data_IF_763769030489
#
_entry.id   IF_763769030489
#
_cell.length_a   1.000
_cell.length_b   1.000
_cell.length_c   1.000
_cell.angle_alpha   90.00
_cell.angle_beta   90.00
_cell.angle_gamma   90.00
#
_symmetry.space_group_name_H-M   'P 1'
#
loop_
_entity.id
_entity.type
_entity.pdbx_description
1 polymer ?
#
# COMPACT_ATOMS: atom_id res chain seq x y z
N UNK A 1 7.34 -6.28 12.48
CA UNK A 1 7.38 -5.05 11.10
C UNK A 1 8.88 -5.18 10.65
N UNK A 2 8.48 -5.00 9.39
CA UNK A 2 9.45 -4.84 8.32
C UNK A 2 10.54 -4.07 8.84
N UNK A 3 11.58 -3.55 8.39
CA UNK A 3 13.22 -2.88 9.42
C UNK A 3 13.44 -2.45 8.09
N UNK A 4 14.00 -0.92 7.95
CA UNK A 4 14.91 -0.33 6.93
C UNK A 4 15.97 -1.35 6.53
N UNK A 5 15.87 -1.56 5.51
CA UNK A 5 17.09 -2.33 4.73
C UNK A 5 16.70 -3.80 4.76
N UNK A 6 15.38 -4.11 5.00
CA UNK A 6 14.82 -5.62 4.38
C UNK A 6 14.53 -5.21 3.13
N UNK A 7 14.93 -6.57 2.22
CA UNK A 7 14.03 -7.20 0.89
C UNK A 7 12.78 -7.01 0.72
N UNK A 8 12.40 -6.51 -0.56
CA UNK A 8 10.57 -6.71 -0.70
C UNK A 8 10.56 -7.88 -0.36
N UNK A 9 9.19 -8.64 0.10
CA UNK A 9 8.98 -9.92 0.56
C UNK A 9 8.83 -10.55 -1.06
N UNK A 10 9.11 -11.80 -1.35
CA UNK A 10 8.29 -12.65 -1.69
C UNK A 10 7.26 -13.69 -2.05
N UNK A 11 5.68 -13.07 -1.67
CA UNK A 11 4.93 -12.98 -1.88
C UNK A 11 4.23 -12.66 -2.63
N UNK A 12 3.07 -13.89 -2.85
CA UNK A 12 1.28 -13.28 -3.90
C UNK A 12 0.36 -13.09 -3.25
N UNK A 13 -0.44 -12.03 -3.68
CA UNK A 13 -1.78 -12.22 -2.97
C UNK A 13 -2.50 -11.88 -4.02
N UNK A 14 -4.10 -11.60 -4.19
CA UNK A 14 -4.70 -11.15 -5.04
C UNK A 14 -4.98 -9.60 -5.35
N UNK A 15 -5.13 -9.16 -6.62
CA UNK A 15 -5.27 -7.72 -6.51
C UNK A 15 -6.60 -7.40 -6.71
N UNK A 16 -7.42 -6.22 -6.55
CA UNK A 16 -8.92 -6.34 -7.03
C UNK A 16 -9.98 -6.78 -8.12
N UNK A 17 -8.96 -7.33 -9.07
CA UNK A 17 -9.85 -7.75 -9.77
C UNK A 17 -9.38 -9.38 -9.98
N UNK A 18 -9.25 -9.88 -8.64
CA UNK A 18 -8.84 -11.30 -8.49
C UNK A 18 -7.82 -12.13 -9.16
N UNK A 19 -6.67 -11.28 -9.55
CA UNK A 19 -5.36 -11.50 -10.24
C UNK A 19 -4.28 -11.47 -9.36
N UNK A 20 -3.69 -12.45 -9.34
CA UNK A 20 -2.23 -12.78 -8.91
C UNK A 20 -1.01 -11.50 -9.00
N UNK A 21 -0.39 -11.35 -7.99
CA UNK A 21 0.57 -10.29 -7.99
C UNK A 21 1.49 -10.70 -6.95
N UNK A 22 2.60 -11.00 -7.90
CA UNK A 22 3.82 -11.45 -7.10
C UNK A 22 4.41 -9.59 -6.51
N UNK A 23 5.08 -9.60 -5.02
CA UNK A 23 5.17 -8.49 -4.14
C UNK A 23 6.64 -8.59 -5.01
N UNK A 24 7.40 -9.31 -5.47
CA UNK A 24 9.16 -8.98 -6.13
C UNK A 24 9.01 -8.68 -7.78
N UNK A 25 7.69 -8.66 -8.54
CA UNK A 25 7.34 -7.73 -9.62
C UNK A 25 7.25 -6.34 -9.75
N UNK A 26 7.29 -6.04 -8.55
CA UNK A 26 7.85 -4.47 -8.03
C UNK A 26 8.71 -4.05 -8.11
N UNK A 27 9.68 -4.82 -7.96
CA UNK A 27 11.41 -4.30 -7.90
C UNK A 27 11.72 -3.82 -9.53
N UNK A 28 12.44 -2.52 -9.84
CA UNK A 28 12.74 -1.72 -10.90
C UNK A 28 12.35 -0.49 -10.54
N UNK A 29 10.99 -0.31 -9.99
CA UNK A 29 10.25 1.00 -9.70
C UNK A 29 10.28 1.11 -8.25
N UNK A 30 10.24 2.18 -7.61
CA UNK A 30 9.75 2.44 -6.01
C UNK A 30 8.86 2.54 -5.95
N UNK A 31 8.52 1.77 -4.62
CA UNK A 31 6.73 1.07 -4.39
C UNK A 31 6.61 1.73 -3.04
N UNK A 32 5.70 2.03 -2.87
CA UNK A 32 4.44 2.48 -1.99
C UNK A 32 3.83 1.79 -1.78
N UNK A 33 3.88 0.82 -0.23
CA UNK A 33 2.82 -0.08 -0.07
C UNK A 33 2.09 0.57 1.03
N UNK A 34 0.98 1.05 0.94
CA UNK A 34 0.17 1.31 2.74
C UNK A 34 -0.76 0.49 2.91
N UNK A 35 -0.56 -0.13 4.01
CA UNK A 35 -1.71 -0.99 4.78
C UNK A 35 -2.98 -0.04 5.42
N UNK A 36 -4.06 -0.40 5.37
CA UNK A 36 -5.18 0.37 6.26
C UNK A 36 -6.06 -0.73 6.63
N UNK A 37 -6.63 -0.13 7.57
CA UNK A 37 -7.78 -1.33 8.56
C UNK A 37 -9.27 -1.64 7.48
N UNK A 38 -9.83 -1.50 6.64
CA UNK A 38 -10.94 -1.61 6.23
C UNK A 38 -11.24 -0.62 5.17
N UNK A 39 -12.18 -1.38 3.67
CA UNK A 39 -13.00 -0.77 2.92
C UNK A 39 -14.01 0.41 3.70
N UNK A 40 -14.08 1.28 2.69
CA UNK A 40 -15.71 2.29 3.42
C UNK A 40 -15.30 2.77 4.23
N UNK A 41 -14.51 2.94 5.40
CA UNK A 41 -14.19 3.51 6.40
C UNK A 41 -13.96 4.81 6.32
N UNK A 42 -14.20 6.07 7.23
CA UNK A 42 -14.13 7.40 6.68
C UNK A 42 -12.08 7.65 6.23
N UNK A 43 -11.19 7.52 7.36
CA UNK A 43 -9.75 7.32 7.44
C UNK A 43 -9.19 6.81 5.87
N UNK A 44 -9.73 5.26 6.01
CA UNK A 44 -9.20 4.78 4.55
C UNK A 44 -9.76 5.42 3.02
N UNK A 45 -10.61 5.80 3.73
CA UNK A 45 -11.36 6.84 2.05
C UNK A 45 -10.54 7.70 1.58
N UNK A 46 -10.33 8.44 2.72
CA UNK A 46 -9.52 9.73 2.64
C UNK A 46 -8.38 9.29 2.19
N UNK A 47 -7.91 8.03 2.80
CA UNK A 47 -6.10 7.67 2.77
C UNK A 47 -6.43 7.34 1.03
N UNK A 48 -7.21 6.72 0.60
CA UNK A 48 -7.39 6.01 -1.06
C UNK A 48 -7.56 7.56 -1.84
N UNK A 49 -8.57 8.41 -1.50
CA UNK A 49 -8.74 8.93 -2.33
C UNK A 49 -7.69 9.94 -2.75
N UNK A 50 -6.84 10.50 -1.75
CA UNK A 50 -5.47 11.17 -1.36
C UNK A 50 -4.33 10.84 -2.42
N UNK A 51 -4.20 9.34 -2.58
CA UNK A 51 -3.32 8.76 -3.34
C UNK A 51 -4.03 8.79 -4.81
N UNK A 52 -5.53 8.50 -5.03
CA UNK A 52 -5.79 9.13 -6.44
C UNK A 52 -5.99 9.73 -6.99
N UNK A 53 -5.77 11.29 -6.04
CA UNK A 53 -5.92 12.46 -6.60
C UNK A 53 -4.65 13.04 -7.24
N UNK A 54 -3.55 12.29 -6.55
CA UNK A 54 -2.15 12.69 -6.32
C UNK A 54 -1.63 11.93 -7.66
N UNK A 55 -2.10 10.78 -8.02
CA UNK A 55 -1.46 9.45 -9.05
C UNK A 55 -0.55 10.40 -10.34
N UNK A 56 -0.97 11.30 -10.41
CA UNK A 56 -0.03 12.06 -11.59
C UNK A 56 1.19 12.52 -11.45
N UNK A 57 1.35 12.47 -9.87
CA UNK A 57 2.94 12.91 -9.51
C UNK A 57 3.74 11.86 -9.29
N UNK A 58 3.10 10.67 -9.09
CA UNK A 58 3.60 9.10 -8.86
C UNK A 58 4.33 8.39 -10.46
N UNK A 59 4.45 9.09 -11.26
CA UNK A 59 4.73 8.86 -12.42
C UNK A 59 6.09 7.74 -12.58
N UNK A 60 6.13 6.23 -12.67
CA UNK A 60 6.91 4.98 -12.54
C UNK A 60 7.01 5.12 -11.19
N UNK A 61 5.93 5.14 -10.15
CA UNK A 61 5.95 4.89 -8.53
C UNK A 61 4.78 3.76 -8.80
N UNK A 62 5.08 2.51 -8.27
CA UNK A 62 4.06 1.83 -8.05
C UNK A 62 3.48 1.85 -6.54
N UNK A 63 1.88 2.25 -6.84
CA UNK A 63 1.28 2.82 -5.38
C UNK A 63 0.40 1.50 -5.33
N UNK A 64 0.28 0.94 -4.03
CA UNK A 64 -0.36 -0.31 -3.86
C UNK A 64 -0.71 -0.21 -2.22
N UNK A 65 -2.19 -0.09 -2.11
CA UNK A 65 -2.99 -0.52 -0.97
C UNK A 65 -3.01 -2.12 -0.51
N UNK A 66 -3.27 -2.56 0.99
CA UNK A 66 -3.17 -3.80 1.25
C UNK A 66 -4.52 -3.46 2.46
N UNK A 67 -5.38 -4.18 2.48
CA UNK A 67 -6.07 -4.88 3.63
C UNK A 67 -6.62 -6.01 3.52
N UNK A 68 -7.28 -6.32 4.52
CA UNK A 68 -7.66 -8.18 4.85
C UNK A 68 -9.24 -7.98 4.36
N UNK A 69 -9.86 -7.12 3.57
CA UNK A 69 -10.53 -7.56 3.32
C UNK A 69 -11.02 -8.29 1.37
N UNK A 70 -12.01 -9.20 1.69
CA UNK A 70 -11.85 -10.17 0.36
C UNK A 70 -11.78 -9.21 -1.15
N UNK A 71 -11.61 -10.07 -2.37
CA UNK A 71 -11.32 -9.40 -3.81
C UNK A 71 -12.78 -8.52 -3.89
N UNK A 72 -14.21 -9.29 -3.50
CA UNK A 72 -15.60 -8.66 -3.88
C UNK A 72 -15.80 -6.94 -3.31
N UNK A 73 -15.01 -7.07 -2.14
CA UNK A 73 -14.87 -6.13 -1.09
C UNK A 73 -13.85 -4.36 -1.99
N UNK A 74 -13.09 -5.03 -2.01
CA UNK A 74 -11.52 -3.81 -2.79
C UNK A 74 -12.48 -3.47 -4.21
N UNK A 75 -12.80 -4.43 -5.20
CA UNK A 75 -13.44 -4.32 -6.16
C UNK A 75 -14.82 -3.11 -6.32
N UNK A 76 -15.30 -3.10 -4.65
CA UNK A 76 -16.59 -2.51 -4.48
C UNK A 76 -15.91 -1.06 -3.86
N UNK A 77 -14.83 -0.88 -3.44
CA UNK A 77 -14.24 0.28 -3.44
C UNK A 77 -13.83 1.18 -4.27
N UNK A 78 -12.74 -0.01 -5.02
CA UNK A 78 -12.43 0.65 -6.25
C UNK A 78 -13.22 1.06 -6.98
N UNK A 79 -14.26 0.46 -7.36
CA UNK A 79 -15.20 1.28 -8.69
C UNK A 79 -15.81 2.04 -7.72
N UNK A 80 -16.42 2.51 -6.47
CA UNK A 80 -17.07 3.67 -5.90
C UNK A 80 -16.19 4.72 -5.64
N UNK A 81 -14.77 4.57 -5.61
CA UNK A 81 -14.31 5.86 -5.38
C UNK A 81 -13.16 6.37 -6.61
N UNK A 82 -13.32 5.92 -7.90
CA UNK A 82 -13.08 5.67 -8.94
C UNK A 82 -11.55 5.48 -8.96
N UNK A 83 -10.64 4.60 -7.99
CA UNK A 83 -9.11 4.35 -7.75
C UNK A 83 -8.60 4.25 -8.91
N UNK A 84 -7.11 4.34 -8.91
CA UNK A 84 -6.34 4.57 -10.02
C UNK A 84 -5.03 3.50 -9.62
N UNK A 85 -5.00 2.74 -8.88
CA UNK A 85 -4.02 2.10 -8.75
C UNK A 85 -4.27 0.40 -7.64
N UNK A 86 -3.36 0.09 -7.50
CA UNK A 86 -3.54 -1.53 -7.58
C UNK A 86 -3.95 -1.92 -5.92
N UNK A 87 -5.24 -2.22 -5.49
CA UNK A 87 -5.63 -2.79 -4.08
C UNK A 87 -5.32 -4.44 -4.03
N UNK A 88 -4.63 -4.62 -2.67
CA UNK A 88 -4.48 -6.46 -2.62
C UNK A 88 -5.17 -6.66 -1.31
N UNK A 89 -5.72 -7.36 -1.86
CA UNK A 89 -7.07 -8.38 -1.09
C UNK A 89 -5.95 -9.53 0.12
N UNK A 90 -5.93 -8.90 1.06
CA UNK A 90 -4.86 -9.92 1.96
C UNK A 90 -6.23 -10.38 2.89
N UNK A 91 -6.64 -11.59 2.13
CA UNK A 91 -8.12 -12.10 2.76
C UNK A 91 -7.77 -13.45 3.89
N UNK A 92 -6.42 -13.91 3.21
CA UNK A 92 -5.84 -15.05 4.02
C UNK A 92 -4.42 -14.40 5.16
N UNK A 93 -4.75 -12.83 5.25
CA UNK A 93 -3.62 -12.17 6.47
C UNK A 93 -2.29 -12.33 6.20
N UNK A 94 -2.01 -13.23 5.04
CA UNK A 94 0.05 -13.34 4.80
C UNK A 94 0.58 -12.29 4.62
N UNK A 95 0.09 -11.18 3.83
CA UNK A 95 0.75 -10.28 3.76
C UNK A 95 0.90 -9.10 4.64
N UNK A 96 -0.07 -8.75 5.79
CA UNK A 96 -0.34 -8.39 6.65
C UNK A 96 1.06 -8.96 7.81
N UNK A 97 0.75 -10.18 7.67
CA UNK A 97 1.43 -10.65 9.09
C UNK A 97 3.08 -10.50 8.55
N UNK A 98 3.37 -11.10 7.12
CA UNK A 98 4.67 -10.87 6.65
C UNK A 98 5.06 -9.65 7.05
N UNK A 99 4.44 -8.17 6.83
CA UNK A 99 4.84 -7.37 6.93
C UNK A 99 4.65 -6.60 8.80
N UNK A 100 4.27 -7.39 9.19
CA UNK A 100 4.08 -7.52 10.86
C UNK A 100 3.26 -6.29 11.27
N UNK A 101 2.36 -6.04 10.66
CA UNK A 101 1.77 -4.81 10.46
C UNK A 101 -0.01 -5.53 11.23
N UNK A 102 -0.35 -6.79 11.16
CA UNK A 102 -1.51 -7.56 11.42
C UNK A 102 -1.60 -7.05 13.43
N UNK A 103 -3.13 -6.74 13.63
CA UNK A 103 -3.69 -6.30 14.85
C UNK A 103 -4.14 -7.53 15.42
N UNK A 104 -4.17 -7.35 16.68
CA UNK A 104 -4.61 -8.70 16.79
C UNK A 104 -6.14 -8.62 16.91
N UNK A 105 -7.10 -7.89 16.52
CA UNK A 105 -8.15 -8.11 15.57
C UNK A 105 -8.75 -8.34 15.05
N UNK A 106 -7.30 -9.08 13.52
CA UNK A 106 -7.34 -9.27 12.69
C UNK A 106 -7.09 -8.11 11.19
N UNK A 107 -7.67 -7.24 11.73
CA UNK A 107 -7.31 -5.98 10.26
C UNK A 107 -5.75 -5.53 10.79
N UNK A 108 -5.56 -5.10 9.78
CA UNK A 108 -4.05 -4.33 9.64
C UNK A 108 -4.32 -3.10 9.80
N UNK A 109 -2.87 -3.08 10.29
CA UNK A 109 -2.68 -1.42 11.62
C UNK A 109 -2.43 -0.41 10.08
N UNK A 110 -2.41 0.95 10.03
CA UNK A 110 -2.20 1.83 8.89
C UNK A 110 -1.21 2.41 9.26
N UNK A 111 -0.39 1.47 8.36
CA UNK A 111 1.39 1.82 7.86
C UNK A 111 1.71 1.81 6.55
N UNK A 112 2.71 2.72 6.57
CA UNK A 112 3.29 2.77 4.56
C UNK A 112 4.63 2.35 4.75
N UNK A 113 4.73 1.63 3.67
CA UNK A 113 6.51 1.14 3.75
C UNK A 113 6.43 1.69 2.20
N UNK A 114 7.88 2.42 1.88
CA UNK A 114 8.55 2.70 0.72
C UNK A 114 10.24 2.32 0.51
N UNK A 115 9.61 1.63 -0.86
CA UNK A 115 10.64 0.79 -0.56
C UNK A 115 11.60 1.64 -2.38
N UNK A 116 13.03 1.18 -2.58
CA UNK A 116 13.30 1.84 -3.55
C UNK A 116 13.56 0.83 -4.74
N UNK A 117 14.09 1.28 -6.14
CA UNK A 117 13.93 0.90 -7.32
C UNK A 117 14.43 -1.18 -6.97
N UNK A 118 15.65 -1.04 -6.17
CA UNK A 118 16.14 -2.30 -5.64
C UNK A 118 15.32 -3.14 -4.83
N UNK A 119 14.11 -2.58 -4.52
CA UNK A 119 13.66 -3.35 -3.52
C UNK A 119 13.67 -3.06 -2.06
N UNK A 120 14.88 -2.72 -1.80
CA UNK A 120 14.99 -2.50 0.18
C UNK A 120 14.27 -1.19 0.02
N UNK A 121 13.83 -1.55 1.42
CA UNK A 121 13.13 -0.65 2.09
C UNK A 121 13.62 0.29 3.08
N UNK A 122 13.11 1.40 2.66
CA UNK A 122 13.73 3.09 2.82
C UNK A 122 13.09 3.81 4.25
N UNK A 123 11.91 3.65 3.98
CA UNK A 123 11.00 4.54 4.73
C UNK A 123 9.86 4.24 5.48
N UNK A 124 9.55 4.18 6.68
CA UNK A 124 8.28 3.17 6.84
C UNK A 124 7.65 4.68 7.50
N UNK A 125 6.53 4.82 7.36
CA UNK A 125 5.16 5.60 8.25
C UNK A 125 4.41 4.78 8.77
N UNK A 126 4.52 5.07 10.50
CA UNK A 126 3.97 4.36 11.35
C UNK A 126 2.88 5.18 11.81
N UNK A 127 2.87 6.57 11.74
CA UNK A 127 1.81 7.62 12.32
C UNK A 127 1.19 8.26 10.37
N UNK A 128 0.12 8.21 10.47
CA UNK A 128 -0.42 8.69 8.89
C UNK A 128 -1.58 9.27 9.43
N UNK A 129 -1.62 10.59 8.26
CA UNK A 129 -2.63 11.78 8.14
C UNK A 129 -2.88 11.20 7.07
N UNK A 130 -4.70 10.26 7.09
CA UNK A 130 -4.87 9.69 6.19
C UNK A 130 -5.45 11.32 4.60
N UNK A 131 -5.91 12.23 5.03
CA UNK A 131 -6.63 13.40 4.18
C UNK A 131 -5.16 14.03 3.15
N UNK A 132 -4.11 13.76 3.63
CA UNK A 132 -2.90 14.45 2.94
C UNK A 132 -1.81 13.64 2.96
N UNK A 133 -1.65 11.98 2.86
CA UNK A 133 -0.76 10.97 2.89
C UNK A 133 -0.14 11.25 2.01
N UNK A 134 -0.41 11.10 0.54
CA UNK A 134 -0.10 11.17 -1.04
C UNK A 134 1.17 12.09 -0.57
N UNK A 135 0.43 13.41 0.23
CA UNK A 135 2.03 14.44 -0.10
C UNK A 135 2.38 14.21 0.51
N UNK A 136 2.95 13.81 2.02
CA UNK A 136 3.91 12.97 2.76
C UNK A 136 4.90 11.95 2.39
N UNK A 137 4.22 10.90 1.35
CA UNK A 137 4.62 10.01 1.24
C UNK A 137 5.14 10.56 -0.40
N UNK A 138 5.17 11.60 -0.85
CA UNK A 138 5.82 12.13 -2.15
C UNK A 138 7.11 13.20 -1.77
N UNK A 139 6.89 14.14 -0.54
CA UNK A 139 7.97 14.64 0.11
C UNK A 139 9.06 13.69 0.45
N UNK A 140 8.68 12.30 1.16
CA UNK A 140 9.43 11.73 1.79
C UNK A 140 10.62 10.98 0.93
N UNK A 141 10.16 10.43 -0.77
CA UNK A 141 10.32 10.17 -1.51
C UNK A 141 11.25 11.22 -2.53
N UNK A 142 11.18 12.42 -2.46
CA UNK A 142 12.03 13.37 -2.82
C UNK A 142 12.91 13.80 -1.57
N UNK A 143 12.73 13.84 -0.29
CA UNK A 143 13.89 13.94 0.61
C UNK A 143 14.54 12.83 0.49
N UNK A 144 14.18 11.33 0.35
CA UNK A 144 15.42 10.71 0.08
C UNK A 144 16.38 10.30 -1.21
N UNK A 145 15.66 11.02 -2.14
CA UNK A 145 16.15 10.91 -3.60
C UNK A 145 16.16 9.84 -4.28
N UNK A 146 14.93 9.14 -4.02
CA UNK A 146 14.43 7.81 -4.98
C UNK A 146 13.79 8.41 -6.31
N UNK A 147 13.71 9.37 -6.19
CA UNK A 147 12.80 9.62 -7.50
C UNK A 147 14.10 10.00 -8.98
#
# INVERSE_FOLDING_TARGET
MLKVGAQIPEIVALDQNGEKINFRDFVGKVTVIYFYPKDFTPGCTKEACSFRDNMGRFKDINVVGVSVQDVDSHKRFYLTHSLNFTLIADHDKKVSETFGVLRPSGVAERVTFIFDKEGILRYVFDKVNPENHAEEVLAKIEELGLM
#
